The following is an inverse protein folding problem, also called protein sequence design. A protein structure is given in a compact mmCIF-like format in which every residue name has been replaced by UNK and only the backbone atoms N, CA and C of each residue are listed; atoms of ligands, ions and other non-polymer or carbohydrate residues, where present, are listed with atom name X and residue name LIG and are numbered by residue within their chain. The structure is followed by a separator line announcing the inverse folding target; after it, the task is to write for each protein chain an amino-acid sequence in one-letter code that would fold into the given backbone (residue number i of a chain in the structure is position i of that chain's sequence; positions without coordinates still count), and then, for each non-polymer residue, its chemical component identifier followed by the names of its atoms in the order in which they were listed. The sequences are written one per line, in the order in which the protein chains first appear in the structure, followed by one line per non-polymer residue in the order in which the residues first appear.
data_IF_537893293761
#
_entry.id   IF_537893293761
#
_cell.length_a   1.000
_cell.length_b   1.000
_cell.length_c   1.000
_cell.angle_alpha   90.00
_cell.angle_beta   90.00
_cell.angle_gamma   90.00
#
_symmetry.space_group_name_H-M   'P 1'
#
loop_
_entity.id
_entity.type
_entity.pdbx_description
1 polymer ?
#
# COMPACT_ATOMS: atom_id res chain seq x y z
N UNK A 1 -23.57 20.14 -18.86
CA UNK A 1 -23.73 19.33 -17.45
C UNK A 1 -22.51 18.27 -18.21
N UNK A 2 -21.04 19.02 -17.48
CA UNK A 2 -19.79 18.27 -17.73
C UNK A 2 -19.68 16.93 -17.28
N UNK A 3 -20.47 15.81 -17.34
CA UNK A 3 -19.93 14.30 -16.30
C UNK A 3 -18.37 14.15 -16.52
N UNK A 4 -17.72 14.48 -15.78
CA UNK A 4 -16.55 13.49 -14.86
C UNK A 4 -16.94 12.16 -15.06
N UNK A 5 -16.38 11.29 -16.39
CA UNK A 5 -16.06 10.35 -16.35
C UNK A 5 -14.96 10.02 -15.68
N UNK A 6 -15.21 9.30 -15.04
CA UNK A 6 -13.76 8.55 -13.89
C UNK A 6 -12.82 8.32 -14.98
N UNK A 7 -11.57 8.49 -15.06
CA UNK A 7 -10.58 7.95 -16.17
C UNK A 7 -10.75 6.37 -15.05
N UNK A 8 -10.94 5.76 -15.94
CA UNK A 8 -10.43 4.11 -16.18
C UNK A 8 -9.36 3.57 -16.45
N UNK A 9 -8.23 4.04 -15.76
CA UNK A 9 -6.77 3.96 -16.49
C UNK A 9 -6.55 2.19 -16.66
N UNK A 10 -6.75 1.83 -17.53
CA UNK A 10 -6.65 0.54 -17.93
C UNK A 10 -5.56 -0.62 -17.26
N UNK A 11 -6.32 -1.20 -16.21
CA UNK A 11 -5.40 -2.06 -15.12
C UNK A 11 -5.37 -1.56 -14.54
N UNK A 12 -5.90 -0.79 -13.79
CA UNK A 12 -5.93 0.11 -12.45
C UNK A 12 -7.36 -0.42 -11.79
N UNK A 13 -7.06 -0.97 -10.13
CA UNK A 13 -8.26 -1.61 -9.69
C UNK A 13 -8.97 -1.05 -8.51
N UNK A 14 -10.00 -0.25 -8.99
CA UNK A 14 -10.86 1.19 -8.55
C UNK A 14 -11.17 0.08 -6.93
N UNK A 15 -11.81 -0.63 -7.27
CA UNK A 15 -12.96 -0.74 -5.96
C UNK A 15 -12.53 -2.94 -5.23
N UNK A 16 -13.64 -2.68 -4.32
CA UNK A 16 -13.15 -4.33 -3.91
C UNK A 16 -13.90 -5.16 -4.82
N UNK A 17 -14.59 -4.68 -5.34
CA UNK A 17 -15.16 -5.63 -6.51
C UNK A 17 -14.20 -6.07 -7.61
N UNK A 18 -13.79 -5.65 -8.34
CA UNK A 18 -12.51 -5.85 -8.97
C UNK A 18 -11.62 -6.47 -8.44
N UNK A 19 -11.23 -5.86 -6.91
CA UNK A 19 -9.89 -6.89 -6.61
C UNK A 19 -10.60 -8.08 -6.34
N UNK A 20 -11.77 -8.21 -5.50
CA UNK A 20 -12.46 -10.02 -5.45
C UNK A 20 -12.73 -10.55 -6.41
N UNK A 21 -12.68 -9.93 -7.50
CA UNK A 21 -12.99 -10.97 -8.71
C UNK A 21 -11.66 -11.49 -9.53
N UNK A 22 -10.52 -10.69 -8.86
CA UNK A 22 -9.07 -11.32 -9.44
C UNK A 22 -8.52 -12.63 -8.64
N UNK A 23 -7.84 -13.20 -10.09
CA UNK A 23 -7.22 -14.41 -9.31
C UNK A 23 -5.96 -14.34 -8.29
N UNK A 24 -5.90 -15.27 -7.30
CA UNK A 24 -5.12 -15.42 -6.33
C UNK A 24 -3.49 -14.22 -7.21
N UNK A 25 -3.36 -15.17 -8.03
CA UNK A 25 -1.94 -14.59 -8.81
C UNK A 25 -2.10 -13.30 -9.45
N UNK A 26 -3.02 -12.79 -10.07
CA UNK A 26 -2.99 -11.45 -10.26
C UNK A 26 -3.48 -9.89 -9.22
N UNK A 27 -3.99 -10.63 -8.35
CA UNK A 27 -3.92 -9.86 -6.86
C UNK A 27 -2.55 -9.89 -6.66
N UNK A 28 -1.32 -10.62 -6.46
CA UNK A 28 -0.22 -10.83 -6.14
C UNK A 28 0.73 -9.93 -6.72
N UNK A 29 0.33 -10.22 -8.06
CA UNK A 29 0.90 -9.27 -8.98
C UNK A 29 0.86 -7.50 -8.63
N UNK A 30 -0.38 -7.55 -8.73
CA UNK A 30 -1.08 -6.14 -8.81
C UNK A 30 -0.43 -5.74 -7.34
N UNK A 31 -0.38 -6.44 -6.03
CA UNK A 31 0.35 -6.16 -4.66
C UNK A 31 1.60 -6.18 -4.94
N UNK A 32 2.42 -6.39 -5.83
CA UNK A 32 3.45 -6.19 -6.15
C UNK A 32 3.81 -5.01 -6.32
N UNK A 33 3.19 -4.99 -7.91
CA UNK A 33 3.27 -3.44 -8.23
C UNK A 33 2.75 -1.97 -7.54
N UNK A 34 2.03 -2.36 -6.79
CA UNK A 34 1.98 -1.33 -5.62
C UNK A 34 2.72 -0.82 -4.71
N UNK A 35 3.59 -2.14 -3.90
CA UNK A 35 4.34 -2.26 -2.95
C UNK A 35 5.73 -1.34 -4.13
N UNK A 36 5.93 -1.53 -5.12
CA UNK A 36 7.39 -1.49 -5.85
C UNK A 36 6.83 0.12 -6.13
N UNK A 37 5.47 0.71 -6.53
CA UNK A 37 5.21 1.63 -6.68
C UNK A 37 5.38 3.23 -5.84
N UNK A 38 4.72 2.07 -4.27
CA UNK A 38 4.61 3.23 -3.30
C UNK A 38 6.10 3.22 -2.53
N UNK A 39 6.48 2.12 -2.48
CA UNK A 39 8.18 2.21 -1.69
C UNK A 39 9.33 2.62 -2.35
N UNK A 40 9.00 3.33 -3.56
CA UNK A 40 10.17 3.73 -4.44
C UNK A 40 10.25 5.08 -4.08
N UNK A 41 11.37 5.66 -3.15
CA UNK A 41 11.98 6.91 -2.98
C UNK A 41 12.32 7.61 -4.06
N UNK A 42 11.62 8.29 -4.25
CA UNK A 42 11.86 9.35 -5.81
C UNK A 42 12.73 10.83 -5.41
N UNK A 43 13.12 11.19 -6.19
CA UNK A 43 14.35 12.47 -5.84
C UNK A 43 13.89 13.53 -5.10
N UNK A 44 12.29 13.97 -5.18
CA UNK A 44 11.15 14.93 -5.00
C UNK A 44 10.77 14.69 -3.90
N UNK A 45 10.87 13.35 -3.31
CA UNK A 45 10.49 13.19 -1.59
C UNK A 45 11.46 13.95 -0.97
N UNK A 46 10.46 14.26 0.35
CA UNK A 46 10.67 14.74 1.27
C UNK A 46 11.45 13.97 2.07
N UNK A 47 12.81 14.49 3.19
CA UNK A 47 13.48 13.32 4.14
C UNK A 47 12.72 12.72 4.18
N UNK A 48 10.52 13.22 5.30
CA UNK A 48 10.12 12.41 5.90
C UNK A 48 9.26 11.65 5.05
N UNK A 49 8.69 11.28 3.90
CA UNK A 49 8.31 10.35 3.09
C UNK A 49 9.84 9.89 2.77
N UNK A 50 10.66 9.71 2.35
CA UNK A 50 11.65 8.95 1.90
C UNK A 50 11.89 8.01 3.29
N UNK A 51 12.08 8.52 4.40
CA UNK A 51 11.81 7.59 5.67
C UNK A 51 10.81 6.35 6.35
N UNK A 52 9.88 6.90 5.91
CA UNK A 52 8.39 6.27 5.91
C UNK A 52 8.46 5.14 4.84
N UNK A 53 9.13 4.97 3.85
CA UNK A 53 9.00 4.32 2.53
C UNK A 53 10.48 3.50 2.76
N UNK A 54 11.45 3.87 3.31
CA UNK A 54 11.89 2.89 3.83
C UNK A 54 11.73 2.10 4.94
N UNK A 55 11.30 2.65 5.96
CA UNK A 55 10.99 2.08 7.01
C UNK A 55 9.76 0.83 6.72
N UNK A 56 8.89 1.21 5.52
CA UNK A 56 8.03 -0.19 5.04
C UNK A 56 9.14 -1.50 4.38
N UNK A 57 9.58 -0.75 3.62
CA UNK A 57 11.03 -1.41 3.23
C UNK A 57 11.59 -2.65 4.16
N UNK A 58 12.13 -2.20 4.84
CA UNK A 58 12.92 -2.68 6.19
C UNK A 58 11.65 -3.82 6.39
N UNK A 59 10.35 -3.06 7.20
CA UNK A 59 9.43 -4.05 7.70
C UNK A 59 9.59 -5.22 6.93
N UNK A 60 8.66 -5.36 5.78
CA UNK A 60 8.48 -5.97 4.71
C UNK A 60 9.58 -6.78 4.21
N UNK A 61 10.64 -6.99 4.79
CA UNK A 61 11.70 -7.75 4.31
C UNK A 61 12.09 -8.54 5.85
N UNK A 62 12.50 -7.90 6.92
CA UNK A 62 12.48 -8.53 7.79
C UNK A 62 10.94 -9.19 8.31
N UNK A 63 9.85 -9.31 8.35
CA UNK A 63 8.60 -9.75 8.04
C UNK A 63 9.09 -10.59 6.80
N UNK A 64 9.69 -11.12 6.14
CA UNK A 64 9.63 -11.73 4.60
C UNK A 64 8.18 -12.10 3.80
N UNK A 65 7.66 -10.38 3.84
CA UNK A 65 6.30 -10.57 2.84
C UNK A 65 6.08 -9.98 1.69
N UNK A 66 6.13 -11.04 1.26
CA UNK A 66 6.08 -10.83 -0.09
C UNK A 66 4.33 -10.58 -0.75
N UNK A 67 4.65 -10.70 -2.18
CA UNK A 67 3.26 -10.05 -2.68
C UNK A 67 2.12 -11.11 -2.15
N UNK A 68 1.92 -12.62 -2.79
CA UNK A 68 0.83 -13.50 -1.69
C UNK A 68 0.17 -12.71 -0.66
N UNK A 69 1.39 -12.16 0.41
CA UNK A 69 0.71 -12.25 1.69
C UNK A 69 0.37 -11.16 1.75
N UNK A 70 0.90 -9.76 0.74
CA UNK A 70 0.48 -8.32 0.73
C UNK A 70 -0.73 -8.26 -0.04
N UNK A 71 -1.03 -9.75 -0.94
CA UNK A 71 -2.45 -9.42 -1.27
C UNK A 71 -3.82 -10.21 -0.67
N UNK A 72 -3.13 -11.44 0.17
CA UNK A 72 -3.93 -11.50 1.58
C UNK A 72 -4.35 -10.61 2.65
N UNK A 73 -3.30 -9.79 2.87
CA UNK A 73 -3.93 -8.88 3.77
C UNK A 73 -4.79 -7.84 3.69
N UNK A 74 -4.30 -7.11 2.31
CA UNK A 74 -5.52 -6.64 1.65
C UNK A 74 -6.93 -7.15 1.78
N UNK A 75 -7.08 -8.19 0.83
CA UNK A 75 -8.41 -8.93 0.73
C UNK A 75 -8.52 -9.17 2.43
N UNK A 76 -7.94 -9.73 3.25
CA UNK A 76 -8.31 -9.67 4.94
C UNK A 76 -9.07 -8.63 4.55
N UNK A 77 -8.10 -7.09 5.19
CA UNK A 77 -9.33 -5.54 5.48
C UNK A 77 -10.52 -5.78 5.06
N UNK A 78 -10.43 -6.02 3.69
CA UNK A 78 -11.81 -5.93 2.95
C UNK A 78 -12.89 -6.92 3.44
N UNK A 79 -12.73 -7.55 5.14
CA UNK A 79 -13.86 -7.92 5.43
C UNK A 79 -14.26 -6.86 6.51
N UNK A 80 -13.44 -6.11 6.93
CA UNK A 80 -13.68 -5.07 7.36
C UNK A 80 -14.63 -3.93 6.74
N UNK A 81 -15.89 -3.66 6.96
CA UNK A 81 -17.04 -3.32 6.62
C UNK A 81 -16.37 -1.23 6.10
N UNK A 82 -15.59 -1.29 7.03
CA UNK A 82 -15.45 0.12 7.13
C UNK A 82 -14.75 0.38 5.64
N UNK A 83 -14.00 -0.43 4.78
CA UNK A 83 -13.38 -0.25 4.23
C UNK A 83 -13.76 -0.66 2.79
N UNK A 84 -14.81 -1.13 3.00
CA UNK A 84 -15.74 -1.48 1.61
C UNK A 84 -15.25 -0.64 0.56
N UNK A 85 -15.31 0.94 0.83
CA UNK A 85 -15.50 1.77 -0.73
C UNK A 85 -14.03 2.16 -0.44
N UNK A 86 -13.41 1.70 -0.17
CA UNK A 86 -11.56 1.99 -0.56
C UNK A 86 -11.00 1.29 -1.45
N UNK A 87 -10.19 1.85 -2.60
CA UNK A 87 -9.48 1.29 -3.45
C UNK A 87 -8.48 0.26 -3.04
N UNK A 88 -8.09 -0.64 -3.64
CA UNK A 88 -6.99 -1.58 -2.93
C UNK A 88 -5.29 -0.84 -2.80
N UNK A 89 -5.47 0.35 -3.34
CA UNK A 89 -3.77 1.26 -3.00
C UNK A 89 -4.13 1.94 -1.62
N UNK A 90 -5.51 2.15 -1.28
CA UNK A 90 -5.67 2.92 0.02
C UNK A 90 -5.52 2.28 0.67
N UNK A 91 -5.99 0.50 0.55
CA UNK A 91 -5.80 -0.63 1.28
C UNK A 91 -4.58 -1.09 2.02
N UNK A 92 -3.87 -1.07 0.51
CA UNK A 92 -2.06 -0.98 0.22
C UNK A 92 -1.53 0.31 1.91
N UNK A 93 -2.13 1.32 1.41
CA UNK A 93 -1.45 1.82 2.78
C UNK A 93 -1.93 2.18 4.16
N UNK A 94 -3.00 1.87 4.14
CA UNK A 94 -3.79 1.29 5.52
C UNK A 94 -2.76 0.20 6.41
N UNK A 95 -2.84 -1.01 5.41
CA UNK A 95 -1.76 -2.25 5.80
C UNK A 95 -0.70 -1.74 6.27
N UNK A 96 0.14 -0.91 5.02
CA UNK A 96 1.72 -0.75 5.76
C UNK A 96 1.60 0.31 6.87
N UNK A 97 0.62 1.51 6.76
CA UNK A 97 0.92 1.84 8.26
C UNK A 97 0.29 1.25 9.65
N UNK A 98 -0.15 0.13 9.86
CA UNK A 98 -0.99 -0.84 10.66
C UNK A 98 0.33 -2.05 10.81
N UNK A 99 0.52 -2.15 9.91
CA UNK A 99 1.96 -4.03 9.97
C UNK A 99 3.72 -2.86 10.24
N UNK A 100 3.68 -1.69 9.59
CA UNK A 100 5.04 -1.34 9.88
C UNK A 100 5.30 -0.10 10.55
N UNK A 101 4.08 0.83 11.25
CA UNK A 101 4.33 1.53 12.14
C UNK A 101 5.72 1.82 13.12
N UNK A 102 6.27 0.69 13.64
CA UNK A 102 7.14 0.66 14.60
C UNK A 102 8.31 0.68 13.94
N UNK A 103 8.51 0.01 12.45
CA UNK A 103 10.01 0.63 11.66
C UNK A 103 9.81 1.63 11.12
N UNK A 104 8.47 2.67 10.65
CA UNK A 104 8.46 3.80 10.30
C UNK A 104 9.33 5.33 11.40
N UNK A 105 8.20 4.26 12.48
CA UNK A 105 8.58 4.95 13.84
C UNK A 105 10.49 5.34 13.42
N UNK A 106 10.86 4.13 13.88
CA UNK A 106 12.50 3.86 14.11
C UNK A 106 13.24 4.53 12.84
N UNK A 107 12.88 4.50 11.80
CA UNK A 107 13.74 4.84 10.30
C UNK A 107 13.20 6.92 10.38
N UNK A 108 12.43 7.52 11.22
CA UNK A 108 12.29 8.93 11.13
C UNK A 108 13.01 9.36 12.77
N UNK A 109 12.66 8.60 13.83
CA UNK A 109 13.68 8.84 14.87
C UNK A 109 15.38 9.12 14.60
N UNK A 110 15.74 8.46 13.81
CA UNK A 110 16.92 8.36 13.38
C UNK A 110 17.87 9.56 12.99
N UNK A 111 16.98 10.25 12.65
CA UNK A 111 17.15 11.81 11.53
C UNK A 111 16.47 12.93 12.16
N UNK A 112 15.81 12.68 13.67
CA UNK A 112 15.11 13.86 14.60
C UNK A 112 13.99 13.76 13.92
N UNK A 113 12.89 12.92 13.24
CA UNK A 113 11.50 13.58 12.53
C UNK A 113 10.84 12.88 13.86
N UNK A 114 9.68 13.03 14.42
CA UNK A 114 8.44 12.68 14.96
C UNK A 114 8.03 11.56 14.27
N UNK A 115 7.10 11.13 15.09
CA UNK A 115 6.38 9.52 14.63
C UNK A 115 5.43 9.86 13.40
N UNK A 116 5.52 8.96 12.50
CA UNK A 116 3.95 9.28 11.49
C UNK A 116 2.73 9.06 12.06
#
# INVERSE_FOLDING_TARGET
MLGSTAASAAGYVNDRKQWLSMKPEARAAYAQGMNDSQNFIYADDTLAEAMVKRGRTKCLLDLKTGADTLAENITFMYKNNDYMSLPPSAMYIITMAKMCKVYIDIERSTFGLGPS
#
